data_IF_682761472039
#
_entry.id   IF_682761472039
#
_cell.length_a   1.000
_cell.length_b   1.000
_cell.length_c   1.000
_cell.angle_alpha   90.00
_cell.angle_beta   90.00
_cell.angle_gamma   90.00
#
_symmetry.space_group_name_H-M   'P 1'
#
loop_
_entity.id
_entity.type
_entity.pdbx_description
1 polymer ?
#
# COMPACT_ATOMS: atom_id res chain seq x y z
N UNK A 1 42.57 -23.15 -55.15
CA UNK A 1 43.41 -22.41 -54.50
C UNK A 1 42.53 -21.76 -53.35
N UNK A 2 41.84 -21.97 -52.43
CA UNK A 2 42.27 -22.04 -50.87
C UNK A 2 42.26 -20.49 -50.57
N UNK A 3 41.67 -20.47 -49.44
CA UNK A 3 41.26 -20.83 -48.39
C UNK A 3 40.03 -20.31 -47.41
N UNK A 4 38.98 -20.42 -46.80
CA UNK A 4 38.13 -19.91 -45.97
C UNK A 4 39.23 -19.99 -44.57
N UNK A 5 38.75 -18.97 -43.97
CA UNK A 5 39.16 -18.66 -42.22
C UNK A 5 38.57 -17.93 -42.00
N UNK A 6 37.49 -18.45 -40.66
CA UNK A 6 36.74 -18.05 -40.08
C UNK A 6 37.51 -18.06 -39.03
N UNK A 7 37.22 -16.56 -38.70
CA UNK A 7 37.98 -15.93 -37.41
C UNK A 7 36.88 -15.78 -36.09
N UNK A 8 37.09 -15.83 -34.98
CA UNK A 8 36.26 -15.93 -34.13
C UNK A 8 35.33 -14.80 -33.58
N UNK A 9 34.02 -15.00 -33.07
CA UNK A 9 33.13 -14.04 -32.45
C UNK A 9 34.29 -13.50 -31.00
N UNK A 10 34.11 -12.28 -31.10
CA UNK A 10 34.24 -11.61 -29.81
C UNK A 10 33.42 -11.07 -29.19
N UNK A 11 33.28 -11.74 -28.79
CA UNK A 11 31.74 -11.60 -27.59
C UNK A 11 32.51 -11.11 -26.07
N UNK A 12 32.62 -9.88 -25.99
CA UNK A 12 33.65 -9.00 -25.26
C UNK A 12 32.65 -9.56 -23.43
N UNK A 13 33.41 -10.87 -22.64
CA UNK A 13 33.25 -10.76 -21.84
C UNK A 13 32.34 -10.57 -20.90
N UNK A 14 31.70 -11.47 -20.39
CA UNK A 14 30.19 -11.63 -19.50
C UNK A 14 30.93 -10.89 -18.02
N UNK A 15 30.52 -9.57 -17.78
CA UNK A 15 30.53 -9.37 -16.11
C UNK A 15 30.51 -10.82 -14.90
N UNK A 16 31.27 -11.03 -14.43
CA UNK A 16 31.26 -11.84 -13.36
C UNK A 16 30.69 -11.57 -12.50
N UNK A 17 29.34 -12.20 -12.20
CA UNK A 17 28.69 -12.13 -10.60
C UNK A 17 29.74 -12.78 -9.82
N UNK A 18 30.21 -11.83 -9.07
CA UNK A 18 30.61 -12.51 -8.04
C UNK A 18 29.58 -13.02 -6.95
N UNK A 19 29.70 -14.15 -7.05
CA UNK A 19 28.54 -15.11 -5.82
C UNK A 19 29.81 -15.36 -4.17
N UNK A 20 29.25 -14.37 -3.43
CA UNK A 20 29.98 -14.77 -2.29
C UNK A 20 29.42 -15.74 -1.63
N UNK A 21 30.38 -16.44 -1.63
CA UNK A 21 30.50 -17.76 -0.53
C UNK A 21 29.91 -17.32 1.03
N UNK A 22 28.89 -18.54 1.08
CA UNK A 22 27.88 -18.56 2.67
C UNK A 22 28.71 -18.81 3.91
N UNK A 23 29.57 -18.39 4.72
CA UNK A 23 30.24 -18.78 5.61
C UNK A 23 29.17 -19.05 7.01
N UNK A 24 29.41 -20.47 6.90
CA UNK A 24 29.13 -21.70 7.84
C UNK A 24 29.87 -21.54 8.94
N UNK A 25 29.91 -20.63 9.79
CA UNK A 25 30.18 -20.92 11.09
C UNK A 25 29.04 -21.85 12.22
N UNK A 26 29.97 -23.31 12.05
CA UNK A 26 29.73 -24.36 12.70
C UNK A 26 29.91 -23.92 14.14
N UNK A 27 29.00 -23.89 15.41
CA UNK A 27 29.70 -24.11 16.43
C UNK A 27 29.05 -25.59 17.33
N UNK A 28 30.20 -25.92 17.33
CA UNK A 28 30.25 -27.25 17.98
C UNK A 28 30.62 -26.56 19.48
N UNK A 29 30.91 -27.05 20.90
CA UNK A 29 29.75 -27.94 21.83
C UNK A 29 29.64 -27.39 22.62
N UNK A 30 27.92 -27.78 23.55
CA UNK A 30 27.60 -28.97 24.88
C UNK A 30 26.46 -29.02 24.78
N UNK A 31 26.20 -30.35 25.01
CA UNK A 31 24.61 -30.86 25.31
C UNK A 31 24.79 -30.87 27.11
N UNK A 32 24.21 -30.03 27.26
CA UNK A 32 22.96 -30.29 28.76
C UNK A 32 21.86 -29.84 28.90
N UNK A 33 21.01 -31.16 28.95
CA UNK A 33 19.47 -31.20 29.22
C UNK A 33 18.57 -29.56 29.91
N UNK A 34 17.50 -29.67 29.22
CA UNK A 34 15.99 -29.01 29.44
C UNK A 34 16.36 -28.08 31.08
N UNK A 35 15.82 -26.79 30.35
CA UNK A 35 14.38 -26.06 30.57
C UNK A 35 14.34 -25.24 29.92
N UNK A 36 12.41 -24.98 29.55
CA UNK A 36 12.30 -24.02 28.74
C UNK A 36 12.43 -22.58 29.54
N UNK A 37 12.80 -21.50 28.85
CA UNK A 37 13.05 -20.16 29.00
C UNK A 37 13.48 -19.79 27.74
N UNK A 38 12.62 -18.95 27.38
CA UNK A 38 12.50 -17.89 25.78
C UNK A 38 12.54 -16.72 26.49
N UNK A 39 14.28 -16.28 26.80
CA UNK A 39 14.20 -15.36 27.28
C UNK A 39 14.63 -14.98 25.74
N UNK A 40 13.88 -13.46 25.45
CA UNK A 40 14.27 -12.96 24.25
C UNK A 40 15.21 -11.96 25.16
N UNK A 41 16.40 -11.92 24.04
CA UNK A 41 17.85 -11.20 24.75
C UNK A 41 17.23 -9.60 24.62
N UNK A 42 16.92 -9.40 25.63
CA UNK A 42 17.12 -8.10 25.68
C UNK A 42 18.26 -7.52 26.48
N UNK A 43 19.69 -7.15 26.27
CA UNK A 43 20.67 -6.92 27.16
C UNK A 43 20.55 -5.55 27.81
N UNK A 44 20.82 -5.75 29.05
CA UNK A 44 20.45 -4.23 30.10
C UNK A 44 21.61 -3.66 28.87
N UNK A 45 21.30 -2.43 28.40
CA UNK A 45 22.12 -1.86 28.44
C UNK A 45 21.99 -0.22 29.53
N UNK A 46 22.87 -0.20 30.31
CA UNK A 46 23.08 1.45 31.23
C UNK A 46 23.32 2.16 30.09
N UNK A 47 22.74 2.95 30.08
CA UNK A 47 22.31 4.13 29.66
C UNK A 47 21.53 5.11 28.55
N UNK A 48 20.43 5.03 28.99
CA UNK A 48 19.63 5.89 27.64
C UNK A 48 18.62 4.64 27.40
N UNK A 49 16.67 4.99 27.66
CA UNK A 49 16.09 4.31 26.76
C UNK A 49 16.14 4.66 25.08
N UNK A 50 16.16 3.09 24.72
CA UNK A 50 16.40 3.24 23.01
C UNK A 50 14.83 3.89 23.03
N UNK A 51 15.72 5.22 22.08
CA UNK A 51 14.41 5.99 21.50
C UNK A 51 13.71 5.04 20.66
N UNK A 52 11.95 4.90 20.73
CA UNK A 52 10.84 4.60 19.92
C UNK A 52 11.46 4.42 18.39
N UNK A 53 11.10 3.71 17.60
CA UNK A 53 11.77 3.88 16.66
C UNK A 53 10.19 4.79 15.50
N UNK A 54 10.75 5.31 14.97
CA UNK A 54 9.52 6.66 14.41
C UNK A 54 10.07 6.34 12.75
N UNK A 55 8.86 6.09 11.80
CA UNK A 55 8.83 6.81 10.38
C UNK A 55 9.21 7.96 10.14
N UNK A 56 9.46 8.47 9.47
CA UNK A 56 9.51 9.87 8.55
C UNK A 56 8.05 9.52 7.79
N UNK A 57 7.91 11.23 8.10
CA UNK A 57 6.56 11.71 7.41
C UNK A 57 6.82 11.17 5.94
N UNK A 58 5.73 10.66 5.49
CA UNK A 58 5.40 9.65 4.32
C UNK A 58 5.88 8.28 3.92
N UNK A 59 6.23 8.06 4.77
CA UNK A 59 6.58 6.76 5.05
C UNK A 59 5.32 5.49 5.22
N UNK A 60 4.74 6.09 6.51
CA UNK A 60 3.58 5.29 6.44
C UNK A 60 2.33 5.23 5.55
N UNK A 61 2.65 6.49 5.04
CA UNK A 61 1.66 7.27 4.00
C UNK A 61 1.78 6.08 2.43
N UNK A 62 3.07 5.67 1.82
CA UNK A 62 3.28 4.94 0.84
C UNK A 62 3.36 3.79 1.33
N UNK A 63 3.35 3.21 2.27
CA UNK A 63 3.41 2.02 2.82
C UNK A 63 1.25 1.81 2.52
N UNK A 64 0.63 2.55 3.46
CA UNK A 64 -0.67 2.50 2.89
C UNK A 64 -1.08 2.41 1.71
N UNK A 65 -0.86 3.09 0.65
CA UNK A 65 -1.19 3.44 -0.44
C UNK A 65 -1.44 2.30 -1.00
N UNK A 66 0.25 1.82 -1.21
CA UNK A 66 0.12 0.13 -1.58
C UNK A 66 -0.22 -0.68 -1.37
N UNK A 67 -0.65 -0.52 -0.07
CA UNK A 67 -1.15 -1.77 0.47
C UNK A 67 -2.98 -1.94 -0.16
N UNK A 68 -3.83 -0.36 0.18
CA UNK A 68 -4.81 -0.16 -0.33
C UNK A 68 -5.25 -0.56 -2.01
N UNK A 69 -3.70 0.00 -2.27
CA UNK A 69 -4.10 -0.49 -4.11
C UNK A 69 -4.20 -1.99 -4.52
N UNK A 70 -3.09 -3.06 -3.95
CA UNK A 70 -2.93 -4.47 -3.85
C UNK A 70 -4.22 -4.84 -2.86
N UNK A 71 -5.56 -4.61 -2.25
CA UNK A 71 -6.55 -5.05 -1.91
C UNK A 71 -7.83 -4.84 -2.51
N UNK A 72 -9.00 -5.25 -2.23
CA UNK A 72 -9.86 -5.26 -2.84
C UNK A 72 -10.92 -5.05 -1.53
N UNK A 73 -10.41 -4.84 -0.37
CA UNK A 73 -11.45 -4.87 0.48
C UNK A 73 -11.94 -3.38 0.72
N UNK A 74 -13.19 -3.16 1.08
CA UNK A 74 -14.24 -2.07 1.61
C UNK A 74 -13.68 -1.63 2.38
N UNK A 75 -13.16 0.17 2.60
CA UNK A 75 -12.73 0.89 3.43
C UNK A 75 -13.58 1.60 4.52
N UNK A 76 -14.65 1.88 4.02
CA UNK A 76 -15.49 2.22 4.72
C UNK A 76 -16.67 1.19 5.50
N UNK A 77 -16.54 1.33 6.74
CA UNK A 77 -17.70 0.65 7.98
C UNK A 77 -19.33 0.11 7.33
N UNK A 78 -19.16 -0.90 7.37
CA UNK A 78 -20.90 -1.58 6.50
C UNK A 78 -21.92 -0.90 7.24
N UNK A 79 -21.65 -1.13 9.06
CA UNK A 79 -22.89 -0.36 9.86
C UNK A 79 -23.15 1.00 9.63
N UNK A 80 -22.59 1.71 9.46
CA UNK A 80 -22.42 3.83 9.17
C UNK A 80 -22.58 3.49 7.84
N UNK A 81 -22.52 3.04 6.70
CA UNK A 81 -22.39 3.39 5.73
C UNK A 81 -24.28 3.06 5.42
N UNK A 82 -24.79 1.66 5.48
CA UNK A 82 -25.89 1.12 5.53
C UNK A 82 -27.24 2.73 6.54
N UNK A 83 -26.75 2.54 7.51
CA UNK A 83 -27.23 3.87 8.12
C UNK A 83 -27.44 5.45 7.58
N UNK A 84 -26.51 5.35 6.72
CA UNK A 84 -26.22 6.71 6.09
C UNK A 84 -27.48 6.54 4.79
N UNK A 85 -27.27 5.65 4.30
CA UNK A 85 -28.59 5.36 3.19
C UNK A 85 -29.64 5.09 3.70
N UNK A 86 -29.38 4.33 4.86
CA UNK A 86 -31.02 4.80 5.32
C UNK A 86 -31.55 5.96 5.25
N UNK A 87 -30.68 6.87 6.35
CA UNK A 87 -31.27 8.31 6.52
C UNK A 87 -31.43 9.04 5.33
N UNK A 88 -30.52 9.18 4.35
CA UNK A 88 -30.68 9.23 2.88
C UNK A 88 -32.26 9.25 2.13
N UNK A 89 -32.80 7.66 2.41
CA UNK A 89 -33.79 7.05 1.91
C UNK A 89 -35.20 7.41 2.77
N UNK A 90 -35.06 7.92 3.95
CA UNK A 90 -36.36 8.20 4.77
C UNK A 90 -36.50 9.91 4.01
N UNK A 91 -35.45 10.40 3.45
CA UNK A 91 -36.05 11.69 2.89
C UNK A 91 -36.71 11.95 1.34
N UNK A 92 -36.65 10.23 1.25
CA UNK A 92 -37.17 9.95 0.13
C UNK A 92 -38.56 9.47 -0.21
N UNK A 93 -38.82 8.74 0.61
CA UNK A 93 -39.85 6.96 1.42
C UNK A 93 -39.84 6.74 2.63
N UNK A 94 -40.55 7.22 3.43
CA UNK A 94 -40.30 6.67 4.66
C UNK A 94 -40.16 4.69 4.76
N UNK A 95 -41.31 3.90 4.21
CA UNK A 95 -41.41 2.74 4.41
C UNK A 95 -40.44 1.96 3.27
N UNK A 96 -39.63 2.80 2.94
CA UNK A 96 -38.48 1.89 2.10
C UNK A 96 -37.54 0.65 2.69
N UNK A 97 -37.74 -0.89 2.08
CA UNK A 97 -36.78 -1.97 2.74
C UNK A 97 -35.52 -2.10 2.19
N UNK A 98 -34.82 -2.29 2.40
CA UNK A 98 -32.97 -2.39 1.90
C UNK A 98 -33.00 -3.82 1.58
N UNK A 99 -32.75 -4.52 0.45
CA UNK A 99 -31.95 -5.85 0.65
C UNK A 99 -30.55 -5.78 1.20
N UNK A 100 -30.01 -6.64 1.55
CA UNK A 100 -28.38 -6.76 1.60
C UNK A 100 -27.33 -6.42 0.54
N UNK A 101 -28.22 -7.09 -0.52
CA UNK A 101 -27.01 -7.15 -1.68
C UNK A 101 -26.92 -5.43 -2.17
N UNK A 102 -28.35 -4.54 -2.31
CA UNK A 102 -28.77 -3.75 -2.43
C UNK A 102 -27.39 -2.63 -2.31
N UNK A 103 -27.68 -2.77 -0.44
CA UNK A 103 -26.73 -1.76 0.09
C UNK A 103 -25.20 -1.96 0.20
N UNK A 104 -24.76 -3.13 0.03
CA UNK A 104 -23.64 -3.55 -0.28
C UNK A 104 -23.43 -3.19 -1.88
N UNK A 105 -24.09 -3.40 -3.27
CA UNK A 105 -23.75 -2.45 -4.45
C UNK A 105 -24.00 -1.01 -4.08
N UNK A 106 -24.08 -0.35 -3.23
CA UNK A 106 -24.40 1.10 -3.39
C UNK A 106 -23.20 1.21 -2.65
N UNK A 107 -22.57 0.58 -1.75
CA UNK A 107 -21.13 0.56 -0.77
C UNK A 107 -19.95 1.00 -1.74
N UNK A 108 -20.08 -0.38 -2.78
CA UNK A 108 -18.92 -0.76 -3.68
C UNK A 108 -19.18 0.26 -4.97
N UNK A 109 -20.58 0.80 -5.48
CA UNK A 109 -20.37 1.90 -6.88
C UNK A 109 -20.10 3.36 -5.75
N UNK A 110 -20.02 3.48 -4.75
CA UNK A 110 -19.79 5.19 -3.95
C UNK A 110 -18.07 5.26 -3.68
N UNK A 111 -17.78 3.83 -2.94
CA UNK A 111 -16.47 3.65 -2.63
C UNK A 111 -15.52 4.03 -3.80
N UNK A 112 -15.67 3.17 -4.99
CA UNK A 112 -15.30 3.61 -6.58
C UNK A 112 -15.03 4.52 -7.24
N UNK A 113 -16.44 5.25 -6.51
CA UNK A 113 -16.53 6.34 -7.58
C UNK A 113 -15.64 7.76 -6.54
N UNK A 114 -15.45 7.45 -5.21
CA UNK A 114 -14.64 8.17 -4.53
C UNK A 114 -13.12 8.03 -4.69
N UNK A 115 -12.96 6.63 -4.92
CA UNK A 115 -11.63 6.46 -5.51
C UNK A 115 -11.00 7.19 -6.66
N UNK A 116 -11.60 6.68 -7.56
CA UNK A 116 -11.41 7.94 -8.59
C UNK A 116 -11.47 9.16 -8.54
N UNK A 117 -12.35 9.61 -7.95
CA UNK A 117 -12.56 10.93 -7.64
C UNK A 117 -11.00 11.75 -6.93
N UNK A 118 -10.60 11.12 -5.97
CA UNK A 118 -9.48 11.42 -5.90
C UNK A 118 -8.65 10.76 -6.23
N UNK A 119 -8.51 10.18 -7.37
CA UNK A 119 -7.20 10.27 -7.99
C UNK A 119 -6.67 11.69 -9.48
N UNK A 120 -8.29 11.86 -9.51
CA UNK A 120 -7.99 13.05 -10.32
C UNK A 120 -7.68 14.48 -9.77
N UNK A 121 -8.42 14.64 -7.89
CA UNK A 121 -8.00 15.50 -7.01
C UNK A 121 -6.77 15.30 -7.26
N UNK A 122 -5.69 14.22 -7.11
CA UNK A 122 -4.32 14.33 -6.85
C UNK A 122 -3.72 14.65 -7.99
N UNK A 123 -3.91 14.19 -8.76
CA UNK A 123 -3.38 14.89 -10.33
C UNK A 123 -4.09 16.58 -10.17
N UNK A 124 -4.83 17.25 -10.00
CA UNK A 124 -5.27 18.64 -9.75
C UNK A 124 -4.03 19.18 -9.09
N UNK A 125 -3.60 18.48 -8.00
CA UNK A 125 -3.14 19.30 -6.65
C UNK A 125 -1.36 18.93 -7.12
N UNK A 126 -0.96 17.74 -7.72
CA UNK A 126 0.13 17.34 -8.53
C UNK A 126 0.60 18.82 -9.70
N UNK A 127 -0.60 19.28 -10.74
CA UNK A 127 -0.52 19.95 -11.51
C UNK A 127 -0.59 21.18 -11.02
N UNK A 128 -0.71 22.28 -10.10
CA UNK A 128 -0.08 22.54 -9.12
C UNK A 128 0.76 22.80 -7.76
N UNK A 129 1.93 21.86 -8.57
CA UNK A 129 2.91 21.61 -7.90
C UNK A 129 2.74 21.19 -5.90
N UNK A 130 2.05 21.04 -5.56
CA UNK A 130 2.02 20.29 -4.41
C UNK A 130 1.62 18.63 -4.36
N UNK A 131 1.85 18.31 -2.96
CA UNK A 131 1.27 16.85 -2.93
C UNK A 131 -0.27 16.59 -1.89
N UNK A 132 -0.42 17.94 -1.10
CA UNK A 132 -1.49 17.92 -0.07
C UNK A 132 -2.55 18.43 -1.16
N UNK A 133 -3.70 16.97 -1.41
CA UNK A 133 -4.83 17.42 -1.63
C UNK A 133 -5.78 18.38 -1.18
N UNK A 134 -6.54 19.48 -1.48
CA UNK A 134 -7.21 20.26 -1.06
C UNK A 134 -8.76 20.86 -1.59
N UNK A 135 -9.31 21.15 -0.79
CA UNK A 135 -10.85 21.30 -1.55
C UNK A 135 -11.27 21.75 -2.71
N UNK A 136 -10.23 22.70 -3.55
CA UNK A 136 -10.25 23.40 -4.68
C UNK A 136 -9.79 22.50 -5.32
N UNK A 137 -9.09 21.54 -5.22
CA UNK A 137 -8.43 20.20 -6.39
C UNK A 137 -9.64 19.47 -6.53
N UNK A 138 -10.72 19.22 -5.78
CA UNK A 138 -11.54 18.30 -5.93
C UNK A 138 -12.75 19.16 -6.53
N UNK A 139 -12.71 20.33 -6.39
CA UNK A 139 -13.95 21.24 -6.94
C UNK A 139 -13.88 21.66 -8.64
N UNK A 140 -12.28 21.60 -8.82
CA UNK A 140 -11.77 21.98 -10.35
C UNK A 140 -12.34 20.11 -10.57
N UNK A 141 -11.76 19.24 -10.21
CA UNK A 141 -11.93 17.90 -10.35
C UNK A 141 -13.67 17.61 -10.77
N UNK A 142 -14.56 18.17 -10.30
CA UNK A 142 -15.92 18.12 -10.26
C UNK A 142 -16.68 19.04 -11.48
N UNK A 143 -15.48 20.40 -11.27
CA UNK A 143 -15.81 21.06 -12.88
C UNK A 143 -15.73 20.40 -14.32
N UNK A 144 -14.27 19.70 -14.34
CA UNK A 144 -14.33 19.62 -15.82
C UNK A 144 -14.77 17.95 -15.93
N UNK A 145 -14.97 17.35 -14.69
CA UNK A 145 -15.83 16.04 -15.18
C UNK A 145 -17.36 16.83 -15.32
N UNK A 146 -18.04 17.93 -15.50
CA UNK A 146 -18.94 18.57 -15.91
C UNK A 146 -20.10 18.14 -14.75
N UNK A 147 -19.50 17.20 -13.44
CA UNK A 147 -20.26 16.86 -12.39
C UNK A 147 -21.56 18.15 -11.19
N UNK A 148 -20.76 19.46 -11.69
CA UNK A 148 -21.39 20.10 -10.95
C UNK A 148 -22.38 20.70 -12.14
N UNK A 149 -23.40 20.32 -11.93
CA UNK A 149 -24.45 21.40 -12.55
C UNK A 149 -24.70 22.36 -11.20
#
# INVERSE_FOLDING_TARGET
RQQVLVGPFEMSSRYPMRIRPRAATGRKTSRHQLTTKIARKSTKSTGGLKKSHFYRPGTVALREIRRYMKSTELLIRKLPFQRLVQEIARNLNADLRFQSAAVGALQEASEAYLVRLFEDTNLCAIHAKRVTIMPKDMQLAFRIRGERT
#
